data_IF_669012160607
#
_entry.id   IF_669012160607
#
_cell.length_a   1.000
_cell.length_b   1.000
_cell.length_c   1.000
_cell.angle_alpha   90.00
_cell.angle_beta   90.00
_cell.angle_gamma   90.00
#
_symmetry.space_group_name_H-M   'P 1'
#
loop_
_entity.id
_entity.type
_entity.pdbx_description
1 polymer ?
#
# COMPACT_ATOMS: atom_id res chain seq x y z
N UNK A 1 8.25 27.59 -3.49
CA UNK A 1 9.64 26.33 -3.35
C UNK A 1 9.24 24.69 -4.30
N UNK A 2 10.19 24.95 -4.76
CA UNK A 2 10.62 24.02 -6.14
C UNK A 2 10.62 22.37 -5.11
N UNK A 3 9.45 21.40 -5.59
CA UNK A 3 9.45 20.18 -5.46
C UNK A 3 10.83 19.55 -5.81
N UNK A 4 11.10 18.45 -5.25
CA UNK A 4 11.98 17.86 -5.78
C UNK A 4 11.78 16.25 -6.27
N UNK A 5 10.79 16.10 -6.02
CA UNK A 5 9.52 14.47 -6.04
C UNK A 5 8.32 14.92 -7.16
N UNK A 6 7.69 14.25 -7.79
CA UNK A 6 6.60 14.17 -8.57
C UNK A 6 5.41 13.28 -7.19
N UNK A 7 3.91 13.60 -7.27
CA UNK A 7 3.03 12.90 -6.99
C UNK A 7 2.60 12.31 -7.86
N UNK A 8 1.88 11.50 -7.15
CA UNK A 8 1.40 10.50 -8.28
C UNK A 8 -0.01 10.03 -7.32
N UNK A 9 -1.23 10.80 -8.30
CA UNK A 9 -2.21 10.56 -8.12
C UNK A 9 -3.16 9.05 -8.90
N UNK A 10 -3.94 8.45 -8.37
CA UNK A 10 -4.45 7.51 -8.92
C UNK A 10 -5.65 7.73 -9.65
N UNK A 11 -6.14 7.21 -10.78
CA UNK A 11 -6.90 7.36 -11.33
C UNK A 11 -8.68 7.91 -11.18
N UNK A 12 -8.59 7.11 -10.13
CA UNK A 12 -10.25 7.49 -8.77
C UNK A 12 -10.02 7.62 -8.21
N UNK A 13 -10.67 8.25 -6.88
CA UNK A 13 -10.31 7.69 -5.42
C UNK A 13 -9.80 8.63 -4.52
N UNK A 14 -9.20 9.35 -5.41
CA UNK A 14 -8.11 10.09 -4.20
C UNK A 14 -8.68 11.76 -4.24
N UNK A 15 -8.97 11.88 -2.84
CA UNK A 15 -9.92 12.93 -1.84
C UNK A 15 -8.76 14.16 -2.29
N UNK A 16 -8.47 15.53 -2.69
CA UNK A 16 -8.02 16.38 -2.92
C UNK A 16 -7.85 17.37 -1.15
N UNK A 17 -8.17 16.94 -0.81
CA UNK A 17 -8.60 17.52 0.87
C UNK A 17 -7.21 17.14 1.52
N UNK A 18 -6.82 15.54 0.95
CA UNK A 18 -5.82 14.81 2.05
C UNK A 18 -4.12 15.66 1.85
N UNK A 19 -3.93 15.87 3.34
CA UNK A 19 -2.09 16.76 3.16
C UNK A 19 -1.28 15.89 2.74
N UNK A 20 -1.43 14.74 1.87
CA UNK A 20 -0.46 13.77 1.72
C UNK A 20 -0.42 13.31 0.43
N UNK A 21 0.21 12.83 -0.58
CA UNK A 21 -0.26 12.36 -1.69
C UNK A 21 -0.51 10.70 -1.55
N UNK A 22 -0.43 10.08 -2.39
CA UNK A 22 -1.01 9.02 -2.17
C UNK A 22 0.14 7.86 -2.75
N UNK A 23 1.22 8.49 -3.53
CA UNK A 23 2.75 7.97 -3.70
C UNK A 23 3.58 9.26 -4.28
N UNK A 24 4.88 9.40 -3.92
CA UNK A 24 5.62 10.57 -4.82
C UNK A 24 6.80 9.34 -5.38
N UNK A 25 7.28 10.04 -6.86
CA UNK A 25 8.10 9.63 -7.29
C UNK A 25 9.32 10.55 -7.73
N UNK A 26 10.41 9.84 -7.02
CA UNK A 26 12.02 10.84 -7.37
C UNK A 26 12.72 9.43 -8.45
N UNK A 27 13.16 10.27 -9.13
CA UNK A 27 13.88 9.14 -9.88
C UNK A 27 13.56 7.57 -10.22
N UNK A 28 13.66 7.38 -9.97
CA UNK A 28 13.35 5.45 -10.44
C UNK A 28 12.53 5.03 -9.00
N UNK A 29 12.15 6.00 -7.81
CA UNK A 29 12.10 5.17 -6.62
C UNK A 29 10.49 5.81 -7.11
N UNK A 30 9.59 4.93 -6.59
CA UNK A 30 8.07 5.48 -5.95
C UNK A 30 7.84 5.07 -4.75
N UNK A 31 7.31 5.71 -3.55
CA UNK A 31 7.21 5.36 -2.57
C UNK A 31 5.55 5.68 -2.48
N UNK A 32 4.36 4.74 -2.03
CA UNK A 32 3.16 4.37 -1.61
C UNK A 32 3.31 5.28 -0.36
N UNK A 33 2.44 6.03 -0.01
CA UNK A 33 1.94 6.37 1.25
C UNK A 33 1.12 4.35 1.92
N UNK A 34 1.27 5.15 3.07
CA UNK A 34 0.82 3.96 4.14
C UNK A 34 -1.04 4.18 3.69
N UNK A 35 -1.47 2.87 3.62
CA UNK A 35 -3.29 3.14 3.28
C UNK A 35 -3.80 2.09 4.14
N UNK A 36 -4.78 2.15 4.79
CA UNK A 36 -5.70 0.87 5.84
C UNK A 36 -6.74 0.70 4.58
N UNK A 37 -7.34 0.18 4.36
CA UNK A 37 -8.86 -0.67 3.90
C UNK A 37 -10.19 0.12 3.87
N UNK A 38 -9.51 1.38 3.76
CA UNK A 38 -10.70 2.43 3.37
C UNK A 38 -10.80 2.47 2.49
N UNK A 39 -12.16 2.44 1.72
CA UNK A 39 -12.87 2.83 0.37
C UNK A 39 -13.14 4.27 0.51
N UNK A 40 -13.35 4.50 -0.55
CA UNK A 40 -13.51 6.22 -1.39
C UNK A 40 -14.78 6.55 -0.29
N UNK A 41 -15.28 5.87 0.57
CA UNK A 41 -16.31 6.40 1.54
C UNK A 41 -15.75 6.47 2.92
N UNK A 42 -14.22 5.97 2.63
CA UNK A 42 -14.18 6.32 4.70
C UNK A 42 -14.43 4.73 5.00
N UNK A 43 -15.54 3.86 4.47
CA UNK A 43 -15.43 2.64 4.94
C UNK A 43 -14.78 1.53 5.23
N UNK A 44 -14.54 1.08 6.17
CA UNK A 44 -13.42 -0.16 6.35
C UNK A 44 -13.94 -1.20 5.54
N UNK A 45 -13.28 -1.87 4.04
CA UNK A 45 -13.47 -3.13 4.01
C UNK A 45 -13.02 -4.32 4.52
N UNK A 46 -14.01 -4.97 4.65
CA UNK A 46 -13.53 -6.13 5.52
C UNK A 46 -13.62 -5.95 7.16
N UNK A 47 -14.37 -5.58 7.74
CA UNK A 47 -14.61 -4.92 8.94
C UNK A 47 -14.32 -6.24 10.29
N UNK A 48 -13.32 -6.04 11.50
CA UNK A 48 -13.05 -7.81 11.55
C UNK A 48 -12.28 -8.28 11.20
N UNK A 49 -11.71 -8.12 9.48
CA UNK A 49 -10.86 -9.43 9.25
C UNK A 49 -9.89 -8.45 8.45
N UNK A 50 -8.74 -9.14 9.33
CA UNK A 50 -7.69 -8.80 9.05
C UNK A 50 -6.94 -9.15 7.48
N UNK A 51 -7.20 -10.39 7.05
CA UNK A 51 -7.21 -11.10 5.61
C UNK A 51 -7.46 -10.26 4.81
N UNK A 52 -9.07 -9.86 4.93
CA UNK A 52 -9.88 -9.24 3.77
C UNK A 52 -9.31 -7.86 3.95
N UNK A 53 -9.32 -7.16 4.87
CA UNK A 53 -8.40 -5.54 4.84
C UNK A 53 -6.97 -5.51 4.03
N UNK A 54 -6.07 -6.54 4.31
CA UNK A 54 -5.07 -6.93 3.96
C UNK A 54 -5.26 -7.42 2.51
N UNK A 55 -6.03 -8.03 1.33
CA UNK A 55 -5.94 -7.82 0.50
C UNK A 55 -6.46 -6.66 -0.17
N UNK A 56 -7.52 -5.98 0.50
CA UNK A 56 -8.24 -4.66 -0.23
C UNK A 56 -7.10 -4.02 -0.51
N UNK A 57 -5.89 -3.84 0.76
CA UNK A 57 -5.06 -2.62 0.86
C UNK A 57 -3.85 -3.10 -0.13
N UNK A 58 -3.80 -4.38 -0.97
CA UNK A 58 -3.19 -4.32 -1.65
C UNK A 58 -3.92 -4.02 -3.44
N UNK A 59 -5.04 -4.11 -3.49
CA UNK A 59 -5.67 -3.69 -5.07
C UNK A 59 -5.87 -2.08 -4.43
N UNK A 60 -5.71 -1.62 -3.87
CA UNK A 60 -5.10 0.18 -3.39
C UNK A 60 -3.97 0.10 -4.16
N UNK A 61 -3.43 -0.68 -3.42
CA UNK A 61 -1.79 -0.24 -3.69
C UNK A 61 -1.31 -0.60 -5.46
N UNK A 62 -1.88 -1.59 -5.59
CA UNK A 62 -1.76 -1.77 -6.98
C UNK A 62 -2.49 -0.83 -8.25
N UNK A 63 -3.01 -0.02 -7.43
CA UNK A 63 -3.59 0.94 -8.54
C UNK A 63 -3.15 2.30 -9.03
N UNK A 64 -2.39 2.53 -7.26
CA UNK A 64 -1.71 3.96 -7.27
C UNK A 64 -0.53 3.32 -8.04
N UNK A 65 0.15 1.86 -8.00
CA UNK A 65 1.45 1.74 -8.72
C UNK A 65 1.08 2.14 -10.23
N UNK A 66 -0.51 1.31 -10.86
CA UNK A 66 -0.31 1.55 -12.29
C UNK A 66 -0.40 2.88 -12.48
N UNK A 67 -0.75 4.02 -11.74
CA UNK A 67 -0.47 5.33 -12.47
C UNK A 67 0.10 6.11 -12.04
N UNK A 68 1.40 5.11 -11.35
CA UNK A 68 3.28 5.82 -11.28
C UNK A 68 3.97 4.81 -12.74
N UNK A 69 3.16 3.84 -13.17
CA UNK A 69 3.54 2.89 -14.11
C UNK A 69 4.46 1.91 -13.55
N UNK A 70 4.46 1.46 -12.81
CA UNK A 70 4.32 0.32 -12.05
C UNK A 70 3.40 -0.78 -11.73
N UNK A 71 3.89 -2.34 -11.44
CA UNK A 71 2.94 -2.90 -10.98
C UNK A 71 3.48 -3.73 -9.36
N UNK A 72 2.84 -4.60 -8.87
CA UNK A 72 3.13 -5.27 -7.77
C UNK A 72 4.45 -6.01 -7.70
N UNK A 73 4.84 -6.35 -8.80
CA UNK A 73 5.98 -7.22 -9.27
C UNK A 73 7.27 -6.31 -9.53
N UNK A 74 7.30 -4.75 -9.26
CA UNK A 74 8.12 -3.84 -9.01
C UNK A 74 8.41 -3.43 -7.39
N UNK A 75 7.37 -3.92 -6.48
CA UNK A 75 7.45 -3.36 -5.46
C UNK A 75 8.85 -4.01 -4.52
N UNK A 76 9.96 -3.35 -4.34
CA UNK A 76 10.63 -3.77 -3.00
C UNK A 76 10.82 -3.91 -1.84
N UNK A 77 9.98 -2.80 -0.93
CA UNK A 77 9.99 -2.94 0.48
C UNK A 77 8.47 -2.66 0.55
N UNK A 78 7.77 -3.28 2.08
CA UNK A 78 6.79 -3.43 2.19
C UNK A 78 7.30 -3.30 3.78
N UNK A 79 6.23 -1.80 4.24
CA UNK A 79 6.14 -2.21 5.74
C UNK A 79 4.59 -2.21 6.03
N UNK A 80 4.23 -2.97 7.26
CA UNK A 80 3.36 -3.42 7.77
C UNK A 80 2.91 -2.87 9.24
N UNK A 81 1.98 -2.19 9.56
CA UNK A 81 1.74 -1.89 11.10
C UNK A 81 0.52 -2.55 11.41
N UNK A 82 0.13 -2.94 12.38
CA UNK A 82 -1.28 -3.94 12.59
C UNK A 82 -1.55 -3.53 13.96
N UNK A 83 -2.83 -3.42 14.36
CA UNK A 83 -3.24 -3.56 15.52
C UNK A 83 -3.61 -4.81 16.52
N UNK A 84 -3.19 -5.70 15.60
CA UNK A 84 -3.15 -7.29 16.96
C UNK A 84 -2.86 -8.18 15.70
N UNK A 85 -2.06 -9.67 16.70
CA UNK A 85 -1.28 -10.16 15.92
C UNK A 85 -2.42 -11.63 15.73
N UNK A 86 -3.59 -11.44 16.05
CA UNK A 86 -5.11 -12.49 15.97
C UNK A 86 -4.95 -12.57 14.49
N UNK A 87 -4.72 -13.73 13.86
CA UNK A 87 -4.76 -14.54 12.18
C UNK A 87 -4.12 -13.46 11.41
N UNK A 88 -3.00 -12.75 12.25
CA UNK A 88 -2.42 -12.07 11.45
C UNK A 88 -1.28 -13.27 10.19
N UNK A 89 -0.95 -14.41 10.76
CA UNK A 89 0.01 -15.38 10.15
C UNK A 89 -0.78 -15.55 8.68
N UNK A 90 -2.24 -15.37 8.82
CA UNK A 90 -3.04 -15.80 7.64
C UNK A 90 -3.10 -14.94 6.71
N UNK A 91 -2.04 -14.02 7.25
CA UNK A 91 -2.37 -12.71 5.44
C UNK A 91 -0.60 -13.20 4.87
N UNK A 92 -0.31 -14.16 4.92
CA UNK A 92 1.36 -14.52 4.55
C UNK A 92 0.47 -14.98 3.07
N UNK A 93 -1.41 -15.81 2.89
CA UNK A 93 -1.87 -15.82 1.44
C UNK A 93 -1.88 -14.51 0.87
N UNK A 94 -2.06 -13.69 1.01
CA UNK A 94 -2.23 -12.94 0.04
C UNK A 94 -0.83 -12.19 -0.63
N UNK A 95 0.36 -12.33 0.23
CA UNK A 95 1.76 -11.84 -0.03
C UNK A 95 1.60 -12.99 -0.93
N UNK A 96 1.99 -13.77 -0.78
CA UNK A 96 2.27 -14.93 -1.50
C UNK A 96 1.59 -14.55 -3.15
N UNK A 97 0.38 -14.52 -3.21
CA UNK A 97 -0.60 -13.93 -4.32
C UNK A 97 -0.50 -13.05 -5.00
N UNK A 98 -0.14 -11.85 -4.28
CA UNK A 98 -0.47 -10.54 -4.98
C UNK A 98 1.36 -10.50 -5.16
N UNK A 99 2.23 -11.17 -4.71
CA UNK A 99 3.46 -10.86 -5.31
C UNK A 99 3.52 -12.16 -6.45
N UNK A 100 3.22 -13.09 -6.28
CA UNK A 100 3.33 -14.29 -7.16
C UNK A 100 4.88 -15.37 -6.22
N UNK A 101 4.45 -15.28 -5.49
CA UNK A 101 5.92 -16.32 -5.34
C UNK A 101 6.98 -15.11 -4.99
N UNK A 102 8.31 -16.05 -4.43
CA UNK A 102 9.48 -15.75 -4.46
C UNK A 102 10.28 -15.45 -5.65
N UNK A 103 11.32 -14.13 -5.63
CA UNK A 103 11.61 -14.03 -4.51
C UNK A 103 10.51 -12.48 -4.29
N UNK A 104 9.90 -12.02 -2.54
CA UNK A 104 9.56 -11.50 -2.15
C UNK A 104 10.17 -9.86 -2.02
N UNK A 105 9.31 -8.88 -1.76
CA UNK A 105 10.04 -7.79 -1.21
C UNK A 105 10.45 -7.67 -0.31
N UNK A 106 11.48 -7.08 0.54
CA UNK A 106 12.04 -7.00 1.89
C UNK A 106 11.04 -6.22 3.08
N UNK A 107 10.66 -6.97 3.79
CA UNK A 107 9.54 -6.82 4.54
C UNK A 107 9.89 -6.50 6.12
N UNK A 108 9.15 -5.31 6.89
CA UNK A 108 9.27 -4.84 8.09
C UNK A 108 7.50 -5.08 8.62
N UNK A 109 7.07 -6.10 9.84
CA UNK A 109 6.06 -5.69 10.44
C UNK A 109 6.14 -5.23 11.84
N UNK A 110 5.13 -3.96 12.10
CA UNK A 110 5.31 -3.52 13.27
C UNK A 110 4.07 -3.77 13.90
N UNK A 111 3.40 -4.04 15.13
CA UNK A 111 2.44 -4.20 16.31
C UNK A 111 2.32 -2.61 16.63
N UNK A 112 1.16 -1.67 16.52
CA UNK A 112 1.30 -0.86 16.99
C UNK A 112 -0.14 -0.09 17.88
N UNK A 113 -0.02 0.54 18.53
CA UNK A 113 -1.10 0.77 19.70
C UNK A 113 -2.62 1.22 18.92
N UNK A 114 -2.19 2.05 17.52
CA UNK A 114 -3.69 2.41 17.05
C UNK A 114 -3.59 2.62 15.72
N UNK A 115 -4.25 2.87 14.61
CA UNK A 115 -4.28 3.26 13.23
C UNK A 115 -5.77 4.20 13.26
N UNK A 116 -5.32 5.24 12.28
CA UNK A 116 -5.91 6.35 12.40
C UNK A 116 -7.37 6.57 11.58
N UNK A 117 -7.44 5.07 11.13
CA UNK A 117 -8.74 5.24 10.60
C UNK A 117 -9.69 3.87 11.68
N UNK A 118 -10.49 4.68 11.85
CA UNK A 118 -11.45 3.33 13.22
C UNK A 118 -11.64 2.30 11.97
N UNK A 119 -11.78 1.27 13.04
CA UNK A 119 -12.24 -0.44 11.87
C UNK A 119 -10.95 -1.00 11.75
N UNK A 120 -9.50 0.37 11.13
CA UNK A 120 -8.02 -0.25 10.76
C UNK A 120 -7.69 -1.67 11.38
N UNK A 121 -7.31 -2.91 11.13
CA UNK A 121 -6.83 -3.41 11.58
C UNK A 121 -5.19 -3.77 11.07
N UNK A 122 -4.53 -3.06 9.77
CA UNK A 122 -3.64 -3.19 9.53
C UNK A 122 -3.56 -2.20 8.59
N UNK A 123 -2.16 -1.43 8.54
CA UNK A 123 -1.89 -0.46 7.23
C UNK A 123 -0.75 -1.02 6.57
N UNK A 124 -0.76 -0.17 5.49
CA UNK A 124 0.68 -0.94 4.74
C UNK A 124 1.19 0.00 3.50
N UNK A 125 2.65 0.61 3.78
CA UNK A 125 2.99 0.99 3.00
C UNK A 125 3.77 0.24 1.79
N UNK A 126 4.72 0.76 1.05
CA UNK A 126 5.70 0.58 0.11
C UNK A 126 6.44 1.04 -0.96
N UNK A 127 7.51 0.31 -0.89
CA UNK A 127 8.59 1.32 -2.22
C UNK A 127 8.88 0.62 -3.40
N UNK A 128 8.62 1.37 -4.77
CA UNK A 128 8.77 0.36 -5.91
C UNK A 128 9.74 0.76 -6.94
N UNK A 129 10.49 0.48 -7.67
CA UNK A 129 10.90 0.92 -8.84
C UNK A 129 10.77 0.66 -10.03
N UNK A 130 10.43 1.78 -10.59
CA UNK A 130 9.93 1.96 -11.91
C UNK A 130 11.12 0.40 -12.78
N UNK A 131 10.15 -0.02 -14.07
CA UNK A 131 10.71 -1.03 -14.45
C UNK A 131 11.98 0.00 -15.94
N UNK A 132 12.86 -0.80 -16.11
CA UNK A 132 13.76 0.16 -16.84
C UNK A 132 13.07 -0.09 -18.14
N UNK A 133 12.46 -0.91 -18.55
CA UNK A 133 12.39 -1.05 -19.97
C UNK A 133 11.08 -0.07 -20.53
N UNK A 134 10.75 0.35 -19.55
CA UNK A 134 9.76 1.35 -20.12
C UNK A 134 10.60 2.56 -20.51
N UNK A 135 10.96 2.41 -22.54
CA UNK A 135 11.17 3.66 -23.17
C UNK A 135 10.13 3.59 -24.28
#
# INVERSE_FOLDING_TARGET
MTKRFEAVTPAAGWNPKFTFSAATRVGDLVFVSGTTAGDEQGRIVGEGDIVRQTEYIYEKIARVLEAAGCTLADVVETTEYYLTLENYEKTAAVRRKVFGGAPYPAATGVQCAGLIRPGALIEIKAIAVLPKEQK
#
